data_IF_970306809741
#
_entry.id   IF_970306809741
#
_cell.length_a   1.000
_cell.length_b   1.000
_cell.length_c   1.000
_cell.angle_alpha   90.00
_cell.angle_beta   90.00
_cell.angle_gamma   90.00
#
_symmetry.space_group_name_H-M   'P 1'
#
loop_
_entity.id
_entity.type
_entity.pdbx_description
1 polymer ?
#
# COMPACT_ATOMS: atom_id res chain seq x y z
N UNK A 1 -65.30 -79.50 49.02
CA UNK A 1 -65.64 -78.74 47.27
C UNK A 1 -65.51 -77.10 48.72
N UNK A 2 -65.41 -77.23 49.78
CA UNK A 2 -64.97 -75.49 50.41
C UNK A 2 -63.32 -74.99 50.02
N UNK A 3 -62.72 -75.98 49.83
CA UNK A 3 -61.09 -75.59 49.87
C UNK A 3 -60.42 -75.22 48.53
N UNK A 4 -61.64 -75.15 47.43
CA UNK A 4 -61.41 -75.25 45.94
C UNK A 4 -61.69 -73.87 45.53
N UNK A 5 -62.84 -73.12 46.47
CA UNK A 5 -62.88 -72.09 45.95
C UNK A 5 -62.29 -71.15 46.60
N UNK A 6 -61.49 -71.11 48.14
CA UNK A 6 -60.55 -70.34 48.74
C UNK A 6 -59.56 -70.13 47.73
N UNK A 7 -59.16 -71.16 46.96
CA UNK A 7 -57.58 -71.30 46.55
C UNK A 7 -57.92 -70.18 44.61
N UNK A 8 -58.85 -70.29 44.32
CA UNK A 8 -58.99 -69.57 43.12
C UNK A 8 -59.30 -68.39 43.49
N UNK A 9 -60.04 -67.68 44.58
CA UNK A 9 -60.18 -66.81 44.89
C UNK A 9 -58.75 -65.45 45.31
N UNK A 10 -57.92 -66.70 45.81
CA UNK A 10 -56.24 -66.09 46.43
C UNK A 10 -55.63 -65.89 45.00
N UNK A 11 -56.08 -66.56 44.24
CA UNK A 11 -55.24 -66.64 42.42
C UNK A 11 -55.72 -65.60 42.32
N UNK A 12 -57.07 -65.03 41.99
CA UNK A 12 -57.68 -64.34 41.15
C UNK A 12 -57.09 -62.84 41.94
N UNK A 13 -56.80 -62.52 43.16
CA UNK A 13 -56.60 -61.30 43.62
C UNK A 13 -55.29 -61.08 43.49
N UNK A 14 -54.21 -62.27 43.40
CA UNK A 14 -52.79 -62.15 43.18
C UNK A 14 -52.43 -61.51 41.55
N UNK A 15 -53.57 -62.28 40.83
CA UNK A 15 -53.09 -61.75 39.32
C UNK A 15 -53.79 -60.11 39.36
N UNK A 16 -55.06 -59.87 40.16
CA UNK A 16 -55.06 -58.58 40.18
C UNK A 16 -54.23 -57.19 40.31
N UNK A 17 -53.62 -57.87 41.75
CA UNK A 17 -53.02 -57.46 42.59
C UNK A 17 -51.48 -57.06 40.97
N UNK A 18 -51.45 -58.02 40.39
CA UNK A 18 -49.68 -58.11 39.37
C UNK A 18 -49.90 -56.69 38.28
N UNK A 19 -51.98 -57.00 37.92
CA UNK A 19 -52.33 -56.26 36.91
C UNK A 19 -51.91 -54.55 37.14
N UNK A 20 -52.39 -54.18 38.38
CA UNK A 20 -52.31 -52.86 38.84
C UNK A 20 -51.16 -52.65 39.45
N UNK A 21 -50.18 -53.42 39.94
CA UNK A 21 -48.74 -52.86 39.67
C UNK A 21 -48.03 -52.93 38.44
N UNK A 22 -48.42 -53.64 37.54
CA UNK A 22 -47.85 -53.23 35.90
C UNK A 22 -48.54 -52.08 35.58
N UNK A 23 -49.83 -51.65 35.76
CA UNK A 23 -50.70 -50.65 35.33
C UNK A 23 -49.68 -48.82 35.85
N UNK A 24 -49.56 -49.74 37.31
CA UNK A 24 -48.82 -48.07 37.91
C UNK A 24 -47.52 -48.14 37.11
N UNK A 25 -46.30 -49.18 36.95
CA UNK A 25 -45.05 -49.06 36.02
C UNK A 25 -45.30 -48.18 34.65
N UNK A 26 -46.25 -48.68 34.17
CA UNK A 26 -46.81 -47.84 32.67
C UNK A 26 -46.97 -46.34 33.12
N UNK A 27 -48.15 -46.49 34.50
CA UNK A 27 -48.14 -44.74 33.98
C UNK A 27 -47.22 -43.92 34.78
N UNK A 28 -45.93 -44.64 35.58
CA UNK A 28 -44.94 -44.00 36.03
C UNK A 28 -44.09 -44.08 34.37
N UNK A 29 -43.68 -45.01 33.73
CA UNK A 29 -42.70 -44.96 32.51
C UNK A 29 -43.59 -43.59 31.69
N UNK A 30 -44.93 -43.52 31.49
CA UNK A 30 -45.69 -42.56 30.55
C UNK A 30 -45.17 -41.04 30.91
N UNK A 31 -45.11 -41.36 32.58
CA UNK A 31 -45.15 -39.85 33.34
C UNK A 31 -43.55 -39.62 33.10
N UNK A 32 -42.56 -40.21 33.32
CA UNK A 32 -41.12 -39.70 33.14
C UNK A 32 -40.89 -39.67 31.54
N UNK A 33 -41.98 -40.69 30.47
CA UNK A 33 -41.42 -39.91 28.89
C UNK A 33 -42.12 -38.90 28.96
N UNK A 34 -43.51 -38.68 29.20
CA UNK A 34 -43.89 -37.10 28.96
C UNK A 34 -43.38 -35.85 29.72
N UNK A 35 -42.35 -36.36 30.97
CA UNK A 35 -41.31 -35.25 31.82
C UNK A 35 -40.31 -34.84 30.63
N UNK A 36 -39.89 -36.03 30.49
CA UNK A 36 -38.90 -35.90 29.03
C UNK A 36 -39.18 -35.50 27.99
N UNK A 37 -40.07 -35.81 27.31
CA UNK A 37 -40.10 -34.82 25.95
C UNK A 37 -40.81 -33.47 26.52
N UNK A 38 -41.67 -32.74 27.42
CA UNK A 38 -42.00 -31.54 28.19
C UNK A 38 -40.48 -30.89 28.42
N UNK A 39 -39.66 -31.30 28.96
CA UNK A 39 -38.54 -30.74 29.25
C UNK A 39 -37.27 -30.41 27.85
N UNK A 40 -37.39 -31.47 27.57
CA UNK A 40 -36.33 -31.29 25.69
C UNK A 40 -37.15 -30.27 24.84
N UNK A 41 -38.48 -30.33 24.81
CA UNK A 41 -39.56 -29.56 23.94
C UNK A 41 -39.11 -27.98 24.68
N UNK A 42 -38.98 -27.61 25.64
CA UNK A 42 -38.71 -26.51 26.84
C UNK A 42 -37.19 -25.90 26.47
N UNK A 43 -36.60 -27.08 26.53
CA UNK A 43 -35.14 -26.46 26.25
C UNK A 43 -34.13 -26.41 24.95
N UNK A 44 -35.27 -26.79 24.07
CA UNK A 44 -35.44 -26.72 22.83
C UNK A 44 -35.39 -25.40 22.30
N UNK A 45 -36.53 -24.78 22.76
CA UNK A 45 -37.54 -23.85 22.32
C UNK A 45 -36.53 -23.18 23.16
N UNK A 46 -36.14 -22.46 24.27
CA UNK A 46 -34.75 -21.81 25.13
C UNK A 46 -34.02 -21.85 24.49
N UNK A 47 -32.91 -22.44 23.95
CA UNK A 47 -32.04 -22.86 22.77
C UNK A 47 -32.39 -22.03 21.27
N UNK A 48 -33.27 -22.48 20.67
CA UNK A 48 -33.83 -21.69 19.93
C UNK A 48 -34.51 -19.98 19.81
N UNK A 49 -34.69 -19.91 20.99
CA UNK A 49 -35.10 -18.40 21.28
C UNK A 49 -33.63 -17.38 21.48
N UNK A 50 -32.91 -18.45 22.45
CA UNK A 50 -31.40 -17.57 22.44
C UNK A 50 -31.17 -17.63 21.15
N UNK A 51 -30.83 -18.61 20.29
CA UNK A 51 -30.05 -18.37 19.07
C UNK A 51 -30.76 -17.06 18.08
N UNK A 52 -32.06 -17.20 18.43
CA UNK A 52 -33.03 -16.17 17.41
C UNK A 52 -32.39 -14.64 18.26
N UNK A 53 -32.46 -14.66 19.09
CA UNK A 53 -32.48 -13.35 19.92
C UNK A 53 -30.79 -12.87 19.49
N UNK A 54 -29.77 -13.85 19.41
CA UNK A 54 -28.80 -13.74 19.49
C UNK A 54 -28.03 -13.28 17.93
N UNK A 55 -28.88 -13.82 17.00
CA UNK A 55 -28.32 -13.91 15.50
C UNK A 55 -29.83 -13.49 14.61
N UNK A 56 -30.62 -13.41 15.22
CA UNK A 56 -31.83 -12.79 14.84
C UNK A 56 -31.51 -10.83 14.64
N UNK A 57 -30.64 -10.60 15.72
CA UNK A 57 -30.70 -9.06 15.68
C UNK A 57 -29.46 -8.62 14.86
N UNK A 58 -29.14 -9.34 13.90
CA UNK A 58 -27.81 -8.96 12.83
C UNK A 58 -28.15 -9.08 11.76
N UNK A 59 -28.86 -7.56 11.26
CA UNK A 59 -29.22 -7.26 10.39
C UNK A 59 -29.04 -5.16 10.55
N UNK A 60 -29.10 -4.61 9.58
CA UNK A 60 -28.57 -3.42 9.38
C UNK A 60 -29.73 -2.76 9.30
N UNK A 61 -30.35 -2.01 10.46
CA UNK A 61 -31.45 -1.38 10.62
C UNK A 61 -31.62 0.13 9.64
N UNK A 62 -32.20 -0.55 8.69
CA UNK A 62 -33.02 0.66 8.02
C UNK A 62 -33.76 1.38 8.03
N UNK A 63 -33.55 2.78 8.35
CA UNK A 63 -34.51 4.06 9.03
C UNK A 63 -35.70 3.93 8.02
N UNK A 64 -36.64 3.97 8.57
CA UNK A 64 -37.92 4.66 7.33
C UNK A 64 -37.94 5.29 6.49
N UNK A 65 -36.44 6.39 6.29
CA UNK A 65 -36.10 7.51 5.00
C UNK A 65 -35.32 6.26 3.89
N UNK A 66 -35.24 5.22 4.00
CA UNK A 66 -33.81 4.54 3.55
C UNK A 66 -32.56 4.59 3.82
N UNK A 67 -31.98 5.10 4.68
CA UNK A 67 -30.91 5.37 5.55
C UNK A 67 -30.54 4.17 6.82
N UNK A 68 -29.65 3.74 5.98
CA UNK A 68 -29.05 2.55 7.30
C UNK A 68 -27.77 3.38 8.23
N UNK A 69 -28.14 3.61 9.28
CA UNK A 69 -27.21 4.00 10.69
C UNK A 69 -26.92 3.02 11.56
N UNK A 70 -25.77 2.57 10.64
CA UNK A 70 -25.02 1.26 11.94
C UNK A 70 -24.33 1.84 12.95
N UNK A 71 -24.32 1.87 14.49
CA UNK A 71 -23.67 1.76 15.25
C UNK A 71 -22.38 1.52 15.05
N UNK A 72 -21.47 1.79 16.07
CA UNK A 72 -20.31 1.61 15.75
C UNK A 72 -20.32 0.22 16.89
N UNK A 73 -20.74 0.07 17.88
CA UNK A 73 -21.32 -1.47 18.80
C UNK A 73 -22.49 -2.53 18.64
N UNK A 74 -23.00 -1.76 17.22
CA UNK A 74 -24.01 -3.12 16.53
C UNK A 74 -22.71 -4.01 15.25
N UNK A 75 -21.98 -2.64 14.61
CA UNK A 75 -21.06 -3.38 13.96
C UNK A 75 -19.89 -4.40 14.59
N UNK A 76 -19.14 -3.93 15.73
CA UNK A 76 -18.57 -5.30 16.60
C UNK A 76 -19.53 -6.04 17.35
N UNK A 77 -20.49 -5.85 17.21
CA UNK A 77 -21.38 -7.21 17.86
C UNK A 77 -21.27 -7.98 16.32
N UNK A 78 -21.71 -7.98 15.36
CA UNK A 78 -22.02 -8.19 13.88
C UNK A 78 -20.68 -8.94 13.46
N UNK A 79 -19.36 -8.18 13.63
CA UNK A 79 -18.26 -8.65 13.55
C UNK A 79 -17.95 -9.99 14.72
N UNK A 80 -17.64 -9.61 15.62
CA UNK A 80 -17.63 -10.94 16.74
C UNK A 80 -18.87 -12.10 16.17
N UNK A 81 -20.03 -11.44 16.00
CA UNK A 81 -21.04 -12.86 16.01
C UNK A 81 -20.48 -13.52 14.59
N UNK A 82 -19.96 -13.09 13.37
CA UNK A 82 -19.22 -13.48 12.26
C UNK A 82 -18.24 -14.55 12.63
N UNK A 83 -17.02 -14.03 13.16
CA UNK A 83 -15.83 -14.88 13.56
C UNK A 83 -16.61 -15.72 14.20
N UNK A 84 -17.12 -16.35 15.13
CA UNK A 84 -17.45 -16.73 15.88
C UNK A 84 -17.76 -17.89 14.92
N UNK A 85 -19.07 -17.66 14.19
CA UNK A 85 -19.76 -18.75 12.72
C UNK A 85 -18.72 -18.97 12.15
N UNK A 86 -17.76 -18.12 11.64
CA UNK A 86 -16.89 -18.66 10.93
C UNK A 86 -15.73 -20.39 11.52
N UNK A 87 -15.18 -19.54 12.90
CA UNK A 87 -15.06 -20.54 13.45
C UNK A 87 -15.57 -22.01 13.74
N UNK A 88 -16.74 -21.57 14.21
CA UNK A 88 -17.64 -23.15 14.07
C UNK A 88 -17.83 -23.83 12.72
N UNK A 89 -18.20 -22.93 11.75
CA UNK A 89 -18.61 -23.47 10.43
C UNK A 89 -17.83 -23.92 9.77
N UNK A 90 -16.28 -23.00 9.04
CA UNK A 90 -15.61 -23.12 8.37
C UNK A 90 -15.01 -24.44 8.14
N UNK A 91 -14.99 -25.28 7.17
CA UNK A 91 -14.55 -26.39 6.84
C UNK A 91 -12.51 -26.23 6.96
N UNK A 92 -12.08 -24.85 6.49
CA UNK A 92 -10.95 -24.59 6.37
C UNK A 92 -9.77 -24.12 7.95
N UNK A 93 -9.16 -23.88 7.62
CA UNK A 93 -8.38 -23.24 8.53
C UNK A 93 -8.54 -21.72 9.30
N UNK A 94 -8.56 -21.12 10.14
CA UNK A 94 -9.18 -20.02 10.25
C UNK A 94 -8.40 -19.03 10.55
N UNK A 95 -7.25 -17.98 10.29
CA UNK A 95 -6.77 -16.79 10.08
C UNK A 95 -7.34 -15.59 10.80
N UNK A 96 -7.44 -15.58 12.22
CA UNK A 96 -8.22 -14.98 12.55
C UNK A 96 -7.43 -13.33 12.07
N UNK A 97 -6.05 -12.91 12.67
CA UNK A 97 -5.54 -12.13 12.21
C UNK A 97 -5.66 -11.12 11.19
N UNK A 98 -5.75 -11.67 10.36
CA UNK A 98 -6.23 -11.82 8.47
C UNK A 98 -7.98 -10.95 8.21
N UNK A 99 -8.36 -12.35 9.16
CA UNK A 99 -9.97 -11.31 9.52
C UNK A 99 -9.90 -9.81 10.25
N UNK A 100 -9.18 -9.43 11.16
CA UNK A 100 -9.57 -8.45 11.67
C UNK A 100 -8.86 -7.35 10.64
N UNK A 101 -7.68 -7.96 9.92
CA UNK A 101 -6.62 -7.19 9.18
C UNK A 101 -7.94 -6.80 7.75
N UNK A 102 -8.51 -7.38 7.52
CA UNK A 102 -9.17 -7.42 5.98
C UNK A 102 -10.61 -6.52 6.50
N UNK A 103 -11.37 -6.84 7.94
CA UNK A 103 -12.43 -6.23 8.26
C UNK A 103 -12.09 -4.20 8.39
N UNK A 104 -10.68 -3.98 8.80
CA UNK A 104 -10.32 -2.99 9.27
C UNK A 104 -10.14 -1.88 7.40
N UNK A 105 -9.30 -3.06 6.57
CA UNK A 105 -9.02 -2.55 5.43
C UNK A 105 -10.72 -2.05 4.75
N UNK A 106 -11.56 -2.69 4.56
CA UNK A 106 -12.80 -3.05 3.88
C UNK A 106 -13.36 -1.50 4.09
N UNK A 107 -13.55 -1.24 6.00
CA UNK A 107 -14.03 -0.32 6.59
C UNK A 107 -13.58 1.01 5.95
N UNK A 108 -12.23 1.15 5.61
CA UNK A 108 -11.52 2.42 5.04
C UNK A 108 -11.32 2.49 4.03
N UNK A 109 -11.48 1.30 2.98
CA UNK A 109 -11.73 1.67 1.50
C UNK A 109 -13.58 1.79 1.61
N UNK A 110 -14.39 1.90 2.30
CA UNK A 110 -15.91 2.00 2.06
C UNK A 110 -16.02 3.67 2.39
N UNK A 111 -14.91 4.55 2.50
CA UNK A 111 -14.86 5.99 2.29
C UNK A 111 -14.77 6.16 0.48
N UNK A 112 -14.28 5.19 -0.44
CA UNK A 112 -14.20 5.37 -1.72
C UNK A 112 -13.40 6.34 -1.61
N UNK A 113 -12.02 6.80 -1.19
CA UNK A 113 -11.29 7.28 -1.64
C UNK A 113 -9.68 6.55 -1.88
N UNK A 114 -9.82 6.42 -3.40
CA UNK A 114 -8.13 6.01 -3.76
C UNK A 114 -7.22 5.78 -2.68
N UNK A 115 -7.28 7.21 -2.27
CA UNK A 115 -5.25 7.26 -1.35
C UNK A 115 -5.82 7.02 -0.41
N UNK A 116 -7.06 6.74 0.89
CA UNK A 116 -6.86 6.58 1.96
C UNK A 116 -7.02 4.83 2.32
N UNK A 117 -5.84 4.76 2.85
CA UNK A 117 -6.14 3.39 3.20
C UNK A 117 -5.33 2.87 4.81
N UNK A 118 -5.76 2.07 5.36
CA UNK A 118 -5.31 0.87 6.60
C UNK A 118 -3.92 0.33 5.78
N UNK A 119 -2.65 0.71 6.27
CA UNK A 119 -1.45 -0.38 6.40
C UNK A 119 -1.63 -1.00 7.64
N UNK A 120 -1.75 -2.16 7.02
CA UNK A 120 -0.80 -3.56 8.49
C UNK A 120 0.47 -3.08 8.76
N UNK A 121 0.90 -3.66 10.02
CA UNK A 121 2.31 -3.30 10.60
C UNK A 121 3.12 -3.50 9.53
N UNK A 122 3.10 -4.88 8.64
CA UNK A 122 3.93 -5.05 7.89
C UNK A 122 4.19 -4.32 6.37
N UNK A 123 2.90 -3.73 5.80
CA UNK A 123 2.88 -2.66 4.53
C UNK A 123 3.35 -1.08 5.40
N UNK A 124 3.13 -0.95 6.44
CA UNK A 124 3.58 0.66 6.93
C UNK A 124 4.98 0.17 7.21
N UNK A 125 5.68 -0.97 7.39
CA UNK A 125 7.43 -1.12 7.69
C UNK A 125 7.84 -1.01 5.82
N UNK A 126 7.38 -1.25 4.84
CA UNK A 126 7.41 -1.19 3.69
C UNK A 126 7.23 -0.01 2.99
N UNK A 127 6.10 0.69 3.82
CA UNK A 127 6.06 2.04 2.77
C UNK A 127 6.87 2.87 3.62
N UNK A 128 7.44 2.79 4.86
CA UNK A 128 8.24 3.58 5.36
C UNK A 128 10.00 3.33 5.10
N UNK A 129 10.29 2.21 4.57
CA UNK A 129 11.36 1.65 4.19
C UNK A 129 11.57 2.35 2.55
N UNK A 130 10.19 2.29 1.87
CA UNK A 130 10.58 3.34 0.46
C UNK A 130 10.37 4.59 0.69
N UNK A 131 9.82 5.55 1.70
CA UNK A 131 9.78 7.05 1.86
C UNK A 131 11.34 7.20 2.28
N UNK A 132 11.68 6.60 2.95
CA UNK A 132 13.38 7.01 3.74
C UNK A 132 14.49 6.80 2.72
N UNK A 133 14.19 6.53 1.36
CA UNK A 133 15.18 6.36 0.53
C UNK A 133 15.95 4.97 1.21
N UNK A 134 15.92 3.97 2.09
CA UNK A 134 16.57 3.64 2.61
C UNK A 134 16.44 1.93 3.16
N UNK A 135 16.95 1.23 2.62
CA UNK A 135 16.62 -0.44 3.31
C UNK A 135 17.73 -1.29 3.87
N UNK A 136 17.62 -1.99 3.99
CA UNK A 136 18.68 -2.87 4.75
C UNK A 136 18.86 -4.66 3.67
N UNK A 137 19.28 -4.86 2.87
CA UNK A 137 19.74 -5.86 2.25
C UNK A 137 21.07 -5.93 1.28
N UNK A 138 20.64 -6.22 -0.19
CA UNK A 138 22.20 -6.10 -0.58
C UNK A 138 22.83 -5.44 -1.88
N UNK A 139 22.08 -4.74 -2.62
CA UNK A 139 22.26 -3.46 -3.47
C UNK A 139 22.38 -3.85 -4.79
N UNK A 140 20.88 -4.73 -5.06
CA UNK A 140 20.81 -5.36 -6.55
C UNK A 140 20.10 -4.49 -7.45
N UNK A 141 19.60 -4.19 -8.77
CA UNK A 141 18.60 -3.90 -9.71
C UNK A 141 18.66 -5.04 -10.49
N UNK A 142 17.11 -5.61 -10.28
CA UNK A 142 16.31 -6.83 -10.68
C UNK A 142 15.41 -6.09 -11.41
N UNK A 143 15.18 -7.49 -12.56
CA UNK A 143 13.81 -7.16 -13.36
C UNK A 143 12.86 -8.65 -13.71
N UNK A 144 12.08 -8.98 -13.76
CA UNK A 144 11.82 -9.89 -14.25
C UNK A 144 11.87 -10.06 -15.49
N UNK A 145 12.67 -11.35 -16.12
CA UNK A 145 12.34 -11.24 -17.72
C UNK A 145 11.69 -13.05 -17.85
N UNK A 146 10.05 -12.03 -18.56
CA UNK A 146 9.11 -12.38 -18.74
C UNK A 146 9.26 -13.77 -19.96
N UNK A 147 10.61 -13.64 -20.77
CA UNK A 147 10.68 -14.68 -21.79
C UNK A 147 11.47 -16.35 -21.26
N UNK A 148 11.97 -15.73 -20.13
CA UNK A 148 12.08 -17.30 -19.41
C UNK A 148 12.00 -17.19 -18.14
N UNK A 149 11.13 -16.79 -17.40
CA UNK A 149 10.51 -16.67 -16.18
C UNK A 149 11.88 -16.10 -15.03
N UNK A 150 12.57 -15.74 -15.45
CA UNK A 150 13.72 -15.59 -14.83
C UNK A 150 14.31 -14.49 -13.87
N UNK A 151 14.82 -14.15 -12.84
CA UNK A 151 15.10 -12.94 -11.87
C UNK A 151 16.23 -12.75 -12.83
N UNK A 152 16.42 -12.31 -13.31
CA UNK A 152 17.53 -11.07 -14.17
C UNK A 152 18.27 -9.68 -13.21
N UNK A 153 19.26 -10.06 -12.96
CA UNK A 153 20.38 -9.25 -12.60
C UNK A 153 20.81 -7.83 -13.51
N UNK A 154 20.05 -6.71 -13.21
CA UNK A 154 20.06 -5.80 -14.49
C UNK A 154 21.42 -5.23 -14.26
N UNK A 155 21.68 -4.67 -12.87
CA UNK A 155 23.34 -4.08 -12.23
C UNK A 155 23.27 -4.30 -10.71
N UNK A 156 24.22 -4.19 -10.05
CA UNK A 156 24.43 -3.50 -8.88
C UNK A 156 24.68 -2.52 -8.55
N UNK A 157 24.49 -1.67 -7.01
CA UNK A 157 24.75 -0.60 -6.68
C UNK A 157 25.99 -0.31 -6.41
N UNK A 158 26.53 1.25 -6.52
CA UNK A 158 27.87 1.72 -6.55
C UNK A 158 28.41 1.19 -5.10
N UNK A 159 28.91 0.92 -4.56
CA UNK A 159 30.05 0.63 -3.00
C UNK A 159 28.69 -0.69 -2.48
N UNK A 160 27.74 -1.24 -3.52
CA UNK A 160 26.69 -2.08 -2.53
C UNK A 160 27.43 -3.53 -2.21
N UNK A 161 26.97 -4.39 -0.93
CA UNK A 161 27.41 -5.87 -0.74
C UNK A 161 27.53 -6.95 -2.13
N UNK A 162 26.17 -6.38 -2.77
CA UNK A 162 26.19 -7.36 -3.72
C UNK A 162 27.73 -7.48 -5.22
N UNK A 163 27.98 -6.06 -5.13
CA UNK A 163 28.76 -5.96 -6.33
C UNK A 163 30.45 -6.75 -5.18
N UNK A 164 30.54 -6.25 -4.04
CA UNK A 164 31.75 -6.61 -3.25
C UNK A 164 31.64 -8.23 -3.06
N UNK A 165 31.03 -8.51 -3.33
CA UNK A 165 30.48 -10.07 -3.38
C UNK A 165 30.68 -10.88 -4.50
N UNK A 166 31.19 -9.52 -6.19
CA UNK A 166 30.88 -10.20 -7.05
C UNK A 166 29.89 -10.36 -7.67
N UNK A 167 28.76 -9.77 -7.80
CA UNK A 167 27.61 -10.50 -8.48
C UNK A 167 27.39 -9.35 -9.79
N UNK A 168 26.92 -9.65 -10.57
CA UNK A 168 27.38 -9.26 -11.82
C UNK A 168 26.08 -8.66 -13.17
N UNK A 169 25.96 -7.53 -14.07
CA UNK A 169 24.87 -7.85 -14.78
C UNK A 169 24.56 -8.69 -15.15
N UNK A 170 23.38 -9.09 -15.77
CA UNK A 170 23.41 -10.61 -16.42
C UNK A 170 23.68 -11.56 -15.93
N UNK A 171 23.69 -11.78 -14.27
CA UNK A 171 23.59 -12.93 -13.82
C UNK A 171 21.92 -13.34 -13.00
N UNK A 172 21.80 -14.19 -13.62
CA UNK A 172 20.29 -14.97 -13.19
C UNK A 172 20.04 -15.78 -11.40
N UNK A 173 19.51 -14.82 -11.35
CA UNK A 173 19.34 -15.46 -9.48
C UNK A 173 18.34 -16.84 -9.52
N UNK A 174 18.68 -17.51 -9.32
CA UNK A 174 18.34 -18.98 -9.20
C UNK A 174 17.78 -19.54 -7.63
N UNK A 175 18.28 -19.22 -6.85
CA UNK A 175 18.12 -19.25 -5.24
C UNK A 175 18.65 -18.46 -4.41
N UNK A 176 17.95 -18.60 -3.20
CA UNK A 176 18.20 -17.84 -2.01
C UNK A 176 17.93 -18.63 -0.60
N UNK A 177 18.90 -18.39 -0.06
CA UNK A 177 19.31 -19.47 1.34
C UNK A 177 19.08 -20.81 1.16
N UNK A 178 19.32 -21.47 -0.36
CA UNK A 178 18.83 -22.76 -0.72
C UNK A 178 17.51 -22.99 -1.22
N UNK A 179 16.40 -21.57 -1.54
CA UNK A 179 15.15 -21.76 -1.76
C UNK A 179 15.21 -21.37 -3.40
N UNK A 180 14.36 -21.92 -4.32
CA UNK A 180 14.87 -21.49 -5.51
C UNK A 180 13.54 -20.12 -5.84
N UNK A 181 13.99 -19.81 -6.95
CA UNK A 181 12.90 -18.43 -6.98
C UNK A 181 12.84 -18.20 -8.54
N UNK A 182 11.47 -18.08 -9.59
CA UNK A 182 11.64 -17.26 -10.39
C UNK A 182 10.82 -16.43 -10.94
N UNK A 183 10.77 -15.54 -12.15
CA UNK A 183 10.54 -14.26 -12.34
C UNK A 183 8.91 -13.84 -11.53
N UNK A 184 8.32 -14.99 -11.84
CA UNK A 184 6.72 -15.11 -11.16
C UNK A 184 6.97 -14.69 -9.24
N UNK A 185 8.21 -15.12 -8.56
CA UNK A 185 8.14 -15.59 -7.52
C UNK A 185 9.33 -14.10 -6.92
N UNK A 186 9.66 -13.38 -7.75
CA UNK A 186 10.48 -12.16 -7.65
C UNK A 186 10.56 -11.41 -6.42
N UNK A 187 9.05 -10.68 -5.99
CA UNK A 187 8.58 -10.27 -5.27
C UNK A 187 9.10 -11.24 -3.32
N UNK A 188 9.43 -12.54 -3.86
CA UNK A 188 8.96 -13.12 -2.34
C UNK A 188 11.32 -13.33 -2.34
N UNK A 189 11.48 -13.55 -3.52
CA UNK A 189 12.60 -13.39 -3.68
C UNK A 189 13.46 -11.91 -2.83
N UNK A 190 13.03 -10.82 -3.02
CA UNK A 190 13.38 -9.97 -2.64
C UNK A 190 13.22 -9.42 -1.28
N UNK A 191 12.16 -10.05 -0.55
CA UNK A 191 11.87 -9.72 0.64
C UNK A 191 13.14 -10.69 1.57
N UNK A 192 13.49 -11.84 0.53
CA UNK A 192 14.42 -12.64 1.28
C UNK A 192 16.45 -12.22 1.95
N UNK A 193 16.10 -11.52 0.18
CA UNK A 193 17.37 -10.94 -0.47
C UNK A 193 17.63 -9.19 0.78
N UNK A 194 16.35 -8.94 1.20
CA UNK A 194 16.50 -8.00 1.99
C UNK A 194 16.63 -8.77 4.07
N UNK A 195 16.50 -7.86 5.05
CA UNK A 195 16.96 -8.55 6.06
C UNK A 195 17.67 -7.58 7.17
N UNK A 196 17.89 -8.55 8.18
CA UNK A 196 19.05 -7.88 9.03
C UNK A 196 20.10 -7.46 8.73
N UNK A 197 20.81 -6.33 9.42
CA UNK A 197 21.73 -5.26 9.04
C UNK A 197 23.33 -6.31 9.41
N UNK A 198 24.03 -6.60 8.89
CA UNK A 198 24.95 -7.34 9.29
C UNK A 198 24.79 -9.32 9.10
N UNK A 199 23.33 -9.50 8.70
CA UNK A 199 23.02 -10.57 8.52
C UNK A 199 23.68 -11.49 6.87
N UNK A 200 23.70 -12.39 6.66
CA UNK A 200 24.05 -13.33 5.24
C UNK A 200 23.07 -13.56 4.41
N UNK A 201 22.97 -13.43 3.16
CA UNK A 201 21.90 -13.74 2.48
C UNK A 201 22.98 -14.95 1.49
N UNK A 202 22.82 -16.41 1.43
CA UNK A 202 23.15 -16.98 0.08
C UNK A 202 22.67 -17.30 -0.93
N UNK A 203 23.17 -16.72 -1.99
CA UNK A 203 22.30 -16.37 -3.66
C UNK A 203 23.49 -17.34 -4.66
N UNK A 204 22.39 -18.10 -5.50
CA UNK A 204 22.68 -18.83 -5.80
C UNK A 204 22.49 -18.14 -7.16
N UNK A 205 23.50 -17.66 -7.85
CA UNK A 205 23.35 -17.24 -9.74
C UNK A 205 23.95 -17.84 -11.15
N UNK A 206 23.24 -18.32 -11.75
CA UNK A 206 23.54 -18.55 -13.42
C UNK A 206 24.10 -17.50 -13.59
N UNK A 207 25.06 -17.89 -13.81
CA UNK A 207 26.04 -16.85 -14.88
C UNK A 207 27.26 -17.92 -15.62
N UNK A 208 26.87 -17.19 -17.10
CA UNK A 208 27.57 -18.00 -18.34
C UNK A 208 27.35 -19.80 -18.37
N UNK A 209 25.73 -20.37 -17.82
CA UNK A 209 25.20 -21.60 -17.95
C UNK A 209 26.06 -22.34 -16.65
N UNK A 210 27.09 -21.54 -16.10
CA UNK A 210 27.28 -22.21 -14.58
C UNK A 210 26.72 -21.36 -12.83
N UNK A 211 26.29 -22.44 -12.50
CA UNK A 211 25.55 -22.09 -10.95
C UNK A 211 26.88 -21.60 -10.18
N UNK A 212 26.75 -20.28 -9.51
CA UNK A 212 28.22 -19.79 -8.82
C UNK A 212 27.13 -18.98 -7.39
N UNK A 213 27.69 -19.55 -6.32
CA UNK A 213 27.15 -18.95 -4.86
C UNK A 213 28.15 -18.08 -4.32
N UNK A 214 27.10 -17.28 -4.07
CA UNK A 214 27.54 -16.22 -3.36
C UNK A 214 27.12 -15.49 -2.26
N UNK A 215 28.24 -15.21 -1.31
CA UNK A 215 27.44 -15.12 0.12
C UNK A 215 27.42 -13.39 0.30
N UNK A 216 26.86 -12.83 0.20
CA UNK A 216 26.29 -11.34 0.75
C UNK A 216 26.16 -11.30 1.99
N UNK A 217 26.64 -10.24 3.03
CA UNK A 217 26.56 -9.35 3.36
C UNK A 217 25.34 -8.38 3.88
N UNK A 218 24.48 -8.22 3.97
CA UNK A 218 22.86 -7.39 4.31
C UNK A 218 23.81 -5.93 4.62
N UNK A 219 23.60 -4.65 4.08
CA UNK A 219 24.17 -3.43 4.59
C UNK A 219 23.25 -2.42 4.63
N UNK A 220 22.68 -1.50 5.56
CA UNK A 220 22.26 -0.57 4.73
C UNK A 220 22.67 0.54 3.39
N UNK A 221 21.53 0.20 2.64
CA UNK A 221 21.33 0.77 1.50
C UNK A 221 20.48 2.02 1.22
N UNK A 222 21.00 2.98 0.62
CA UNK A 222 20.86 4.22 0.01
C UNK A 222 20.13 4.40 -1.59
N UNK A 223 19.07 4.48 -2.19
CA UNK A 223 18.77 4.72 -3.01
C UNK A 223 19.11 6.15 -3.32
N UNK A 224 19.63 6.35 -5.00
CA UNK A 224 20.04 7.79 -5.02
C UNK A 224 18.97 7.73 -6.10
N UNK A 225 17.62 8.81 -5.72
CA UNK A 225 16.66 9.49 -6.49
C UNK A 225 16.84 10.41 -7.60
N UNK A 226 17.89 11.12 -7.47
CA UNK A 226 18.78 12.37 -8.33
C UNK A 226 19.80 11.68 -9.12
N UNK A 227 19.60 12.29 -10.49
CA UNK A 227 20.81 11.86 -11.06
C UNK A 227 20.77 12.90 -11.85
N UNK A 228 22.12 13.38 -12.45
CA UNK A 228 22.37 15.07 -13.26
C UNK A 228 23.61 14.22 -13.76
N UNK A 229 23.74 15.24 -15.35
CA UNK A 229 24.88 15.38 -16.08
C UNK A 229 25.18 16.89 -16.85
N UNK A 230 25.84 17.50 -17.13
CA UNK A 230 26.04 18.25 -18.17
C UNK A 230 25.74 18.10 -19.94
N UNK A 231 24.68 18.42 -20.18
CA UNK A 231 24.50 18.00 -21.40
C UNK A 231 24.84 19.29 -22.76
N UNK A 232 24.59 19.24 -24.28
CA UNK A 232 25.15 20.08 -24.78
C UNK A 232 24.94 21.37 -23.83
N UNK A 233 24.76 22.25 -24.98
CA UNK A 233 24.53 23.81 -24.96
C UNK A 233 25.14 24.50 -23.59
N UNK A 234 25.94 23.38 -22.31
CA UNK A 234 25.96 23.56 -21.45
C UNK A 234 24.44 23.75 -19.99
N UNK A 235 23.78 22.58 -20.72
CA UNK A 235 22.85 22.87 -19.92
C UNK A 235 22.81 21.45 -18.87
N UNK A 236 22.58 21.79 -17.46
CA UNK A 236 22.42 20.90 -16.33
C UNK A 236 20.87 19.85 -16.67
N UNK A 237 21.27 18.79 -16.86
CA UNK A 237 19.89 17.69 -16.78
C UNK A 237 19.87 17.11 -15.87
N UNK A 238 18.86 17.25 -15.06
CA UNK A 238 18.70 16.24 -14.21
C UNK A 238 17.32 15.76 -13.82
N UNK A 239 17.28 14.20 -13.54
CA UNK A 239 16.32 13.62 -12.74
C UNK A 239 15.57 13.58 -11.84
N UNK A 240 14.57 13.56 -11.32
CA UNK A 240 14.31 13.29 -10.05
C UNK A 240 13.21 12.03 -10.37
N UNK A 241 13.58 10.96 -10.03
CA UNK A 241 12.69 9.92 -10.21
C UNK A 241 11.94 9.87 -8.68
N UNK A 242 11.93 10.03 -7.58
CA UNK A 242 10.94 10.04 -6.51
C UNK A 242 11.05 11.15 -5.95
N UNK A 243 9.93 11.64 -4.82
CA UNK A 243 10.56 12.60 -3.69
C UNK A 243 10.69 11.84 -2.58
N UNK A 244 11.29 11.08 -2.13
CA UNK A 244 11.54 10.39 -1.10
C UNK A 244 12.72 11.32 -0.06
N UNK A 245 13.07 10.92 0.98
CA UNK A 245 13.88 11.32 2.16
C UNK A 245 15.06 11.61 1.59
N UNK A 246 15.21 13.18 1.57
CA UNK A 246 17.06 13.66 1.31
C UNK A 246 16.96 13.86 0.10
N UNK A 247 16.11 14.07 -0.91
CA UNK A 247 15.96 14.44 -2.49
C UNK A 247 16.19 15.63 -2.54
N UNK A 248 15.75 16.97 -2.31
CA UNK A 248 15.55 18.15 -1.86
C UNK A 248 17.42 18.42 -1.68
N UNK A 249 18.67 18.06 -0.47
CA UNK A 249 19.41 17.76 -0.53
C UNK A 249 20.65 17.31 -1.97
N UNK A 250 20.32 16.20 -2.08
CA UNK A 250 20.83 15.84 -3.32
C UNK A 250 20.74 16.41 -4.47
N UNK A 251 19.58 17.13 -4.81
CA UNK A 251 18.92 18.31 -6.05
C UNK A 251 20.00 19.28 -5.84
N UNK A 252 19.72 20.03 -4.42
CA UNK A 252 21.15 21.15 -4.39
C UNK A 252 21.93 20.67 -4.69
N UNK A 253 22.81 19.84 -4.10
CA UNK A 253 24.31 19.55 -4.38
C UNK A 253 24.68 19.30 -6.04
N UNK A 254 23.86 18.67 -6.43
CA UNK A 254 24.28 17.79 -7.89
C UNK A 254 24.00 19.28 -8.76
N UNK A 255 22.87 20.22 -8.75
CA UNK A 255 22.61 21.04 -9.41
C UNK A 255 23.13 22.78 -9.26
N UNK A 256 24.07 22.39 -8.07
CA UNK A 256 24.90 23.66 -7.53
C UNK A 256 26.18 23.26 -7.62
N UNK A 257 26.51 21.96 -8.45
CA UNK A 257 27.99 21.22 -8.81
C UNK A 257 27.92 21.91 -10.48
N UNK A 258 26.66 21.41 -10.99
CA UNK A 258 26.76 21.34 -12.27
C UNK A 258 26.84 23.56 -12.71
N UNK A 259 26.04 23.71 -11.69
CA UNK A 259 26.41 25.42 -12.17
C UNK A 259 27.85 26.15 -11.85
N UNK A 260 28.49 25.66 -11.46
CA UNK A 260 29.52 25.81 -10.77
C UNK A 260 30.87 25.27 -12.08
N UNK A 261 30.13 24.29 -13.00
CA UNK A 261 30.67 23.59 -13.95
C UNK A 261 30.27 24.50 -14.83
N UNK A 262 29.35 25.71 -14.96
CA UNK A 262 29.02 26.46 -15.75
C UNK A 262 27.74 26.29 -16.65
N UNK A 263 27.25 25.53 -16.21
CA UNK A 263 25.97 25.14 -16.48
C UNK A 263 24.84 26.58 -16.53
N UNK A 264 24.28 26.76 -18.12
CA UNK A 264 23.68 28.35 -18.42
C UNK A 264 21.67 28.01 -18.21
N UNK A 265 21.87 26.42 -18.48
CA UNK A 265 20.22 26.44 -18.50
C UNK A 265 19.86 24.75 -17.31
N UNK A 266 18.77 25.11 -16.90
CA UNK A 266 18.64 23.42 -16.29
C UNK A 266 16.99 23.10 -16.92
N UNK A 267 17.11 21.66 -17.15
CA UNK A 267 16.42 20.84 -17.19
C UNK A 267 15.83 19.96 -15.88
N UNK A 268 14.68 20.33 -15.55
CA UNK A 268 14.67 19.24 -14.22
C UNK A 268 13.41 17.91 -15.28
N UNK A 269 13.85 17.04 -15.06
CA UNK A 269 12.90 15.71 -15.26
C UNK A 269 12.32 15.30 -14.26
N UNK A 270 10.73 15.12 -14.44
CA UNK A 270 9.82 14.86 -13.30
C UNK A 270 8.84 13.92 -14.21
N UNK A 271 9.18 13.53 -15.19
CA UNK A 271 8.26 12.34 -16.25
C UNK A 271 8.15 11.02 -15.33
N UNK A 272 7.03 10.64 -15.54
CA UNK A 272 6.95 9.30 -14.75
C UNK A 272 7.12 9.19 -13.12
N UNK A 273 7.34 10.30 -12.68
CA UNK A 273 8.07 10.38 -10.71
C UNK A 273 6.09 10.72 -10.59
N UNK A 274 5.89 9.80 -9.91
CA UNK A 274 4.66 9.51 -9.39
C UNK A 274 4.43 10.63 -7.56
N UNK A 275 5.46 11.43 -7.53
CA UNK A 275 5.98 12.20 -6.30
C UNK A 275 6.63 11.98 -4.95
N UNK A 276 5.91 12.15 -4.06
CA UNK A 276 6.37 11.46 -2.76
C UNK A 276 6.16 12.56 -1.56
N UNK A 277 7.29 12.84 -1.17
CA UNK A 277 7.19 13.68 0.28
C UNK A 277 7.28 15.08 -0.27
N UNK A 278 6.27 15.88 0.35
CA UNK A 278 5.62 17.14 -0.02
C UNK A 278 6.57 18.39 0.64
N UNK A 279 7.43 18.15 1.88
CA UNK A 279 8.69 18.68 1.62
C UNK A 279 9.62 18.08 0.87
N UNK A 280 10.26 17.59 0.47
CA UNK A 280 10.88 17.47 -0.53
C UNK A 280 11.36 18.30 -1.70
N UNK A 281 9.88 18.02 -2.63
CA UNK A 281 9.33 19.23 -3.48
C UNK A 281 9.23 20.55 -3.15
N UNK A 282 9.61 21.19 -1.84
CA UNK A 282 8.94 22.60 -1.45
C UNK A 282 10.36 22.91 -1.37
N UNK A 283 11.30 21.88 -0.34
CA UNK A 283 12.77 22.17 -0.43
C UNK A 283 13.44 22.66 -1.87
N UNK A 284 13.67 21.60 -2.79
CA UNK A 284 13.52 22.01 -3.98
C UNK A 284 13.02 23.34 -4.33
N UNK A 285 12.07 23.65 -4.71
CA UNK A 285 11.04 24.76 -4.87
C UNK A 285 11.79 25.93 -4.31
N UNK A 286 12.17 26.00 -2.80
CA UNK A 286 13.01 26.79 -2.18
C UNK A 286 14.43 27.55 -2.48
N UNK A 287 14.64 26.35 -3.77
CA UNK A 287 16.17 26.94 -3.93
C UNK A 287 16.06 28.30 -5.38
N UNK A 288 14.69 28.06 -5.81
CA UNK A 288 14.56 29.00 -7.15
C UNK A 288 13.65 30.53 -6.35
N UNK A 289 12.93 30.00 -5.44
CA UNK A 289 12.14 31.12 -5.27
C UNK A 289 12.24 32.42 -3.88
N UNK A 290 12.51 33.10 -4.11
CA UNK A 290 12.78 34.43 -2.78
C UNK A 290 11.96 34.19 -1.78
N UNK A 291 12.63 33.97 -0.29
CA UNK A 291 12.04 34.40 1.12
C UNK A 291 10.44 35.18 1.06
N UNK A 292 9.82 34.15 1.49
CA UNK A 292 8.37 34.47 1.66
C UNK A 292 7.15 34.16 0.49
N UNK A 293 8.00 33.93 -0.82
CA UNK A 293 7.15 33.89 -1.66
C UNK A 293 6.42 32.27 -1.77
N UNK A 294 5.30 31.94 -1.70
CA UNK A 294 4.28 31.34 -1.96
C UNK A 294 4.86 30.04 -2.91
N UNK A 295 5.23 28.94 -2.11
CA UNK A 295 5.15 27.58 -3.02
C UNK A 295 3.92 26.65 -3.16
N UNK A 296 3.20 27.11 -2.46
CA UNK A 296 1.99 25.69 -1.93
C UNK A 296 0.61 26.25 -1.37
N UNK A 297 -0.52 26.42 -1.49
CA UNK A 297 -1.74 26.60 -1.07
C UNK A 297 -2.28 24.97 -0.72
N UNK A 298 -2.50 25.05 0.06
CA UNK A 298 -3.31 23.54 0.99
C UNK A 298 -5.22 24.18 1.92
N UNK A 299 -6.02 23.68 1.13
CA UNK A 299 -6.88 24.01 1.84
C UNK A 299 -7.31 22.37 3.04
N UNK A 300 -8.03 22.51 4.34
CA UNK A 300 -8.79 21.22 4.68
C UNK A 300 -9.86 21.30 5.12
N UNK A 301 -10.44 20.37 5.77
CA UNK A 301 -11.59 20.14 6.40
C UNK A 301 -12.23 21.27 7.70
N UNK A 302 -10.74 21.94 8.48
CA UNK A 302 -10.33 22.56 9.84
C UNK A 302 -10.02 23.86 9.07
N UNK A 303 -9.44 24.46 8.00
CA UNK A 303 -8.61 25.62 7.22
C UNK A 303 -8.59 25.54 6.20
N UNK A 304 -9.91 26.88 6.07
CA UNK A 304 -10.19 27.32 4.62
C UNK A 304 -8.35 27.40 3.07
N UNK A 305 -7.46 28.05 4.25
CA UNK A 305 -5.75 28.27 3.33
C UNK A 305 -4.94 28.40 4.32
N UNK A 306 -3.69 27.49 3.72
CA UNK A 306 -2.72 27.11 4.61
C UNK A 306 -1.80 27.72 3.64
N UNK A 307 -0.69 28.71 3.76
CA UNK A 307 0.22 28.81 2.78
C UNK A 307 2.04 28.33 3.15
N UNK A 308 2.55 27.43 2.11
CA UNK A 308 3.62 27.27 2.50
C UNK A 308 4.36 28.09 1.89
N UNK A 309 5.36 28.53 2.41
CA UNK A 309 6.32 30.37 1.93
C UNK A 309 7.72 29.59 1.81
N UNK A 310 8.76 30.22 0.67
CA UNK A 310 9.98 29.90 0.94
C UNK A 310 10.41 30.55 2.08
N UNK A 311 11.63 29.69 2.52
CA UNK A 311 12.28 30.10 4.01
C UNK A 311 13.41 30.99 3.61
N UNK A 312 14.17 30.40 2.85
CA UNK A 312 15.12 31.40 2.14
C UNK A 312 15.46 32.17 1.01
N UNK A 313 16.36 32.83 0.97
CA UNK A 313 16.95 33.18 -0.39
C UNK A 313 16.95 32.42 -1.32
N UNK A 314 16.28 32.76 -2.42
CA UNK A 314 16.66 32.07 -3.47
C UNK A 314 18.46 32.05 -3.77
N UNK A 315 18.95 30.24 -4.09
CA UNK A 315 20.31 30.05 -4.40
C UNK A 315 20.35 30.09 -5.97
N UNK A 316 19.41 29.82 -6.81
CA UNK A 316 19.71 30.25 -8.18
C UNK A 316 18.43 30.74 -8.86
N UNK A 317 18.89 31.57 -9.41
CA UNK A 317 18.26 32.86 -10.11
C UNK A 317 18.70 33.21 -11.79
N UNK A 318 18.08 33.66 -12.45
CA UNK A 318 18.57 34.11 -13.14
C UNK A 318 18.83 33.27 -14.51
N UNK A 319 18.62 31.62 -14.21
CA UNK A 319 19.10 30.87 -15.17
C UNK A 319 17.60 30.12 -15.60
N UNK A 320 17.64 29.77 -17.17
CA UNK A 320 16.03 29.63 -17.34
C UNK A 320 16.30 28.14 -17.35
N UNK A 321 15.03 27.49 -16.87
CA UNK A 321 14.15 25.97 -16.66
C UNK A 321 13.35 25.54 -17.39
N UNK A 322 13.39 24.68 -17.77
CA UNK A 322 12.55 23.53 -18.39
C UNK A 322 12.45 22.17 -17.28
N UNK A 323 10.77 21.79 -17.24
CA UNK A 323 10.73 20.98 -16.05
C UNK A 323 10.21 20.31 -17.36
N UNK A 324 10.62 18.82 -17.30
CA UNK A 324 9.72 18.03 -18.78
C UNK A 324 8.51 16.79 -17.66
N UNK A 325 7.47 16.83 -18.46
CA UNK A 325 6.14 16.23 -17.58
C UNK A 325 5.41 15.44 -18.20
N UNK A 326 4.94 14.44 -17.80
CA UNK A 326 4.29 13.62 -18.28
C UNK A 326 2.68 13.13 -17.59
N UNK A 327 1.92 11.63 -18.10
CA UNK A 327 0.79 11.97 -17.73
C UNK A 327 1.38 11.22 -15.98
N UNK A 328 2.35 10.35 -15.91
CA UNK A 328 2.64 9.87 -14.64
C UNK A 328 3.76 11.07 -13.25
N UNK A 329 3.69 12.06 -14.35
CA UNK A 329 3.97 13.25 -13.30
C UNK A 329 2.96 13.69 -12.17
N UNK A 330 2.78 13.01 -10.82
CA UNK A 330 1.93 13.50 -9.80
C UNK A 330 2.50 13.70 -8.71
N UNK A 331 1.32 14.63 -7.82
CA UNK A 331 1.46 14.39 -6.42
C UNK A 331 2.35 16.07 -6.09
N UNK A 332 3.52 15.60 -5.38
CA UNK A 332 4.84 16.40 -5.21
C UNK A 332 5.79 16.90 -6.15
N UNK A 333 5.31 16.06 -7.46
CA UNK A 333 6.27 16.43 -8.98
C UNK A 333 4.99 17.44 -9.38
N UNK A 334 3.57 17.70 -9.11
CA UNK A 334 2.89 18.53 -9.64
C UNK A 334 3.28 20.12 -8.62
N UNK A 335 3.21 20.09 -7.31
CA UNK A 335 3.93 20.57 -6.25
C UNK A 335 5.10 21.43 -6.73
N UNK A 336 6.02 21.07 -7.09
CA UNK A 336 7.45 21.57 -8.03
C UNK A 336 6.92 22.39 -9.08
N UNK A 337 6.76 21.72 -9.68
CA UNK A 337 6.15 22.19 -11.65
C UNK A 337 5.55 23.33 -11.41
N UNK A 338 4.14 23.32 -10.49
CA UNK A 338 3.18 24.42 -10.56
C UNK A 338 4.04 25.34 -9.75
N UNK A 339 5.06 25.28 -8.34
CA UNK A 339 5.28 26.51 -7.69
C UNK A 339 6.55 27.55 -8.45
N UNK A 340 7.06 26.31 -9.53
CA UNK A 340 8.12 27.03 -10.48
C UNK A 340 7.27 27.92 -11.68
N UNK A 341 6.53 27.34 -12.52
CA UNK A 341 5.91 27.55 -13.63
C UNK A 341 4.52 28.96 -13.21
N UNK A 342 4.42 29.00 -11.87
CA UNK A 342 3.74 30.57 -10.99
C UNK A 342 5.18 31.23 -10.50
N UNK A 343 5.88 31.41 -9.92
CA UNK A 343 6.64 31.90 -9.33
C UNK A 343 7.70 32.25 -10.07
N UNK A 344 8.99 31.92 -10.92
CA UNK A 344 9.63 31.71 -10.92
C UNK A 344 9.61 32.12 -12.76
N UNK A 345 10.01 33.26 -13.12
CA UNK A 345 9.43 33.70 -14.66
C UNK A 345 10.32 33.12 -16.19
N UNK A 346 11.44 32.66 -15.50
CA UNK A 346 12.07 31.61 -16.53
C UNK A 346 11.62 30.10 -16.61
N UNK A 347 11.05 29.75 -15.90
CA UNK A 347 10.05 28.43 -16.13
C UNK A 347 9.19 28.23 -17.07
N UNK A 348 10.03 27.05 -18.19
CA UNK A 348 8.76 26.82 -19.41
C UNK A 348 8.61 24.85 -19.02
N UNK A 349 7.26 24.73 -18.94
CA UNK A 349 6.99 23.11 -18.50
C UNK A 349 6.76 22.37 -20.47
N UNK A 350 7.41 21.57 -20.25
CA UNK A 350 7.71 20.72 -21.96
C UNK A 350 7.45 20.00 -21.56
N UNK A 351 6.25 18.49 -22.73
CA UNK A 351 5.60 17.23 -22.36
C UNK A 351 4.24 17.34 -22.52
N UNK A 352 3.58 16.42 -21.76
CA UNK A 352 2.15 15.89 -21.57
C UNK A 352 1.39 16.79 -20.69
N UNK A 353 0.43 16.87 -20.33
CA UNK A 353 -0.36 17.23 -18.93
C UNK A 353 -0.13 15.80 -17.87
N UNK A 354 0.11 16.37 -16.90
CA UNK A 354 0.37 15.65 -16.00
C UNK A 354 -0.43 15.05 -14.94
N UNK A 355 -0.72 14.06 -14.33
CA UNK A 355 -1.93 13.35 -13.57
C UNK A 355 -3.21 13.78 -12.92
N UNK A 356 -2.83 15.03 -12.33
CA UNK A 356 -3.66 15.62 -11.69
C UNK A 356 -4.22 15.15 -10.13
N UNK A 357 -3.25 14.40 -9.86
CA UNK A 357 -3.07 13.70 -7.79
C UNK A 357 -2.89 15.32 -6.78
N UNK A 358 -4.00 16.02 -6.91
CA UNK A 358 -4.00 17.59 -6.15
C UNK A 358 -4.36 17.44 -4.53
N UNK A 359 -4.47 16.22 -3.92
CA UNK A 359 -4.95 15.99 -2.56
C UNK A 359 -3.01 15.03 -1.91
N UNK A 360 -3.03 16.04 -0.93
CA UNK A 360 -2.25 15.27 0.22
C UNK A 360 -2.69 14.44 1.42
N UNK A 361 -1.93 13.27 1.96
CA UNK A 361 -1.98 12.56 2.81
C UNK A 361 -1.22 12.62 3.97
N UNK A 362 -1.77 12.77 4.78
CA UNK A 362 -1.29 12.59 6.12
C UNK A 362 -1.20 11.13 7.24
N UNK A 363 0.31 10.77 7.32
CA UNK A 363 0.25 9.26 8.07
C UNK A 363 -0.01 9.25 9.39
N UNK A 364 -1.06 8.17 10.21
CA UNK A 364 -1.03 8.22 10.93
C UNK A 364 -0.49 6.67 11.62
N UNK A 365 0.90 6.93 12.12
CA UNK A 365 1.12 5.54 12.59
C UNK A 365 0.34 4.92 14.24
N UNK A 366 -0.30 3.51 14.48
CA UNK A 366 -0.71 3.47 15.13
C UNK A 366 0.04 2.40 16.75
N UNK A 367 -0.22 2.42 17.50
CA UNK A 367 0.44 1.62 18.76
C UNK A 367 0.38 0.22 18.47
N UNK A 368 0.09 -0.42 17.31
CA UNK A 368 0.60 -1.83 16.94
C UNK A 368 1.72 -1.69 16.20
N UNK A 369 1.45 -0.90 15.41
CA UNK A 369 2.89 -0.78 14.48
C UNK A 369 1.98 -0.68 12.63
N UNK A 370 0.75 -0.45 13.25
CA UNK A 370 -0.15 -0.58 11.78
C UNK A 370 0.06 1.35 11.54
N UNK A 371 -0.59 1.53 10.45
CA UNK A 371 -1.07 2.81 10.00
C UNK A 371 -2.29 3.12 9.13
N UNK A 372 -2.72 4.30 9.27
CA UNK A 372 -3.99 4.91 8.87
C UNK A 372 -2.97 6.22 7.99
N UNK A 373 -3.54 6.11 6.41
CA UNK A 373 -2.86 7.42 5.31
C UNK A 373 -4.21 7.83 5.10
N UNK A 374 -4.51 9.00 5.58
CA UNK A 374 -6.09 9.80 5.05
C UNK A 374 -5.18 11.01 4.06
N UNK A 375 -6.32 11.36 3.06
CA UNK A 375 -6.75 12.21 2.74
C UNK A 375 -6.93 13.50 3.75
N UNK A 376 -6.05 14.50 3.47
CA UNK A 376 -6.08 15.47 4.54
C UNK A 376 -6.51 16.82 4.03
N UNK A 377 -6.03 16.87 3.00
CA UNK A 377 -6.13 18.61 2.41
C UNK A 377 -5.91 18.59 0.82
N UNK A 378 -6.41 19.17 0.06
CA UNK A 378 -6.32 19.51 -0.87
C UNK A 378 -5.32 20.51 -1.71
N UNK A 379 -5.03 20.67 -2.35
CA UNK A 379 -3.43 21.39 -3.04
C UNK A 379 -4.44 22.37 -4.14
N UNK A 380 -3.23 23.75 -4.05
CA UNK A 380 -3.38 24.28 -5.25
C UNK A 380 -1.89 25.10 -5.53
N UNK A 381 -1.83 25.78 -6.90
CA UNK A 381 -0.49 25.99 -7.11
C UNK A 381 -0.72 27.60 -6.33
N UNK A 382 0.63 28.23 -6.55
CA UNK A 382 0.76 29.55 -6.03
C UNK A 382 -0.03 30.56 -6.46
N UNK A 383 -0.65 30.31 -7.49
CA UNK A 383 -1.89 31.16 -8.13
C UNK A 383 -3.55 30.63 -8.15
N UNK A 384 -3.41 30.15 -7.32
CA UNK A 384 -4.39 29.25 -7.29
C UNK A 384 -4.86 28.01 -8.28
N UNK A 385 -3.88 27.68 -8.88
CA UNK A 385 -4.49 27.11 -9.92
C UNK A 385 -4.90 25.66 -9.01
N UNK A 386 -6.21 24.70 -9.66
CA UNK A 386 -6.84 23.85 -9.43
C UNK A 386 -5.58 22.70 -9.97
N UNK A 387 -5.11 21.76 -9.08
CA UNK A 387 -4.68 20.47 -10.15
C UNK A 387 -5.45 19.18 -9.67
N UNK A 388 -5.96 19.26 -8.31
CA UNK A 388 -7.04 18.01 -8.35
C UNK A 388 -8.02 17.52 -9.67
N UNK A 389 -7.65 16.69 -10.35
CA UNK A 389 -8.22 15.94 -11.25
C UNK A 389 -8.33 16.88 -12.98
N UNK A 390 -7.36 18.09 -12.69
CA UNK A 390 -6.79 18.83 -13.81
C UNK A 390 -5.41 18.89 -13.84
N UNK A 391 -4.68 18.61 -13.29
CA UNK A 391 -3.32 18.14 -13.73
C UNK A 391 -2.65 19.46 -14.45
N UNK A 392 -1.18 20.04 -14.27
CA UNK A 392 -0.51 20.90 -14.73
C UNK A 392 -0.83 20.83 -16.48
N UNK A 393 -1.46 21.71 -17.39
CA UNK A 393 -0.73 21.85 -18.77
C UNK A 393 0.51 22.41 -19.25
N UNK A 394 1.44 21.40 -20.04
CA UNK A 394 2.56 22.31 -20.33
C UNK A 394 2.45 23.39 -21.21
N UNK A 395 3.18 24.40 -20.72
CA UNK A 395 3.51 25.45 -22.34
C UNK A 395 3.65 24.84 -23.40
N UNK A 396 4.70 23.99 -23.30
CA UNK A 396 4.60 23.59 -24.80
C UNK A 396 4.36 21.85 -25.07
N UNK A 397 3.24 21.37 -25.84
CA UNK A 397 3.18 20.20 -25.78
C UNK A 397 3.85 19.32 -26.78
N UNK A 398 4.42 18.39 -25.72
CA UNK A 398 5.15 16.99 -26.95
C UNK A 398 5.33 16.25 -26.60
N UNK A 399 4.22 15.31 -27.51
CA UNK A 399 4.20 13.63 -26.98
C UNK A 399 5.58 13.24 -27.23
N UNK A 400 6.13 11.80 -26.92
CA UNK A 400 7.23 11.00 -27.13
C UNK A 400 6.69 10.69 -28.44
N UNK A 401 7.56 10.26 -29.47
CA UNK A 401 7.84 9.45 -30.77
C UNK A 401 7.73 7.83 -30.37
N UNK A 402 7.08 7.48 -31.24
CA UNK A 402 7.13 5.90 -31.39
C UNK A 402 8.33 5.35 -32.36
N UNK A 403 9.17 4.34 -32.07
CA UNK A 403 10.34 4.00 -32.67
C UNK A 403 9.24 2.83 -34.12
N UNK A 404 9.83 2.03 -34.82
CA UNK A 404 9.17 1.36 -35.88
C UNK A 404 8.69 0.44 -35.19
N UNK A 405 9.15 -0.25 -33.81
CA UNK A 405 8.43 -1.30 -33.40
C UNK A 405 7.29 -0.39 -32.45
N UNK A 406 6.75 0.49 -32.67
CA UNK A 406 5.44 0.76 -32.09
C UNK A 406 6.13 1.01 -30.33
N UNK A 407 6.98 1.22 -29.90
CA UNK A 407 7.73 1.72 -29.04
C UNK A 407 8.22 2.91 -28.59
N UNK A 408 7.62 3.46 -27.45
CA UNK A 408 8.23 5.22 -27.20
C UNK A 408 9.51 5.15 -27.52
N UNK A 409 10.28 6.10 -27.70
CA UNK A 409 12.00 6.39 -28.32
C UNK A 409 11.68 6.90 -26.79
N UNK A 410 12.32 6.75 -25.98
CA UNK A 410 13.36 6.75 -24.94
C UNK A 410 14.59 7.11 -24.56
N UNK A 411 15.42 6.43 -25.31
CA UNK A 411 17.45 7.19 -25.65
C UNK A 411 16.80 8.28 -25.71
N UNK A 412 18.22 8.87 -24.61
CA UNK A 412 18.26 10.61 -23.99
C UNK A 412 18.07 11.08 -25.83
N UNK A 413 19.47 10.71 -26.29
CA UNK A 413 19.81 11.31 -27.78
C UNK A 413 18.31 11.43 -28.66
N UNK A 414 17.76 10.89 -28.85
CA UNK A 414 16.21 10.33 -29.52
C UNK A 414 15.15 10.96 -28.60
N UNK A 415 15.04 11.35 -27.68
CA UNK A 415 13.97 11.82 -26.75
C UNK A 415 13.40 12.92 -27.67
N UNK A 416 12.42 13.11 -28.12
CA UNK A 416 11.78 14.20 -28.57
C UNK A 416 11.39 15.44 -27.60
N UNK A 417 11.02 15.08 -26.72
CA UNK A 417 10.41 16.13 -25.36
C UNK A 417 12.06 16.64 -24.91
N UNK A 418 13.16 15.95 -24.82
CA UNK A 418 14.29 16.23 -24.49
C UNK A 418 14.92 17.20 -25.38
N UNK A 419 15.24 16.48 -26.42
CA UNK A 419 15.45 17.69 -27.60
C UNK A 419 14.97 19.12 -27.76
N UNK A 420 13.26 19.03 -27.47
CA UNK A 420 12.75 20.40 -27.25
C UNK A 420 13.00 21.03 -25.92
N UNK A 421 13.04 20.08 -24.92
CA UNK A 421 13.64 20.91 -23.96
C UNK A 421 14.88 21.90 -23.73
N UNK A 422 16.04 20.95 -24.42
CA UNK A 422 17.22 21.51 -25.05
C UNK A 422 17.06 23.12 -25.94
N UNK A 423 15.98 23.17 -26.93
CA UNK A 423 16.05 24.03 -27.46
C UNK A 423 15.16 25.40 -26.83
N UNK A 424 14.67 24.94 -25.50
CA UNK A 424 13.94 26.00 -25.41
C UNK A 424 14.54 27.10 -24.34
#
# INVERSE_FOLDING_TARGET
PMFIIIGLRRKDIKMEDKRIKRQNIYKVIMLVILTATITFMLTTMIMYNKFVTSYGSIGIKTNTDGTSSISTSDLVKTLETFKTMIKQKYIGEVDEEKMVEGAIKGFVEGLGDPYTEYLPKAEMTEFTEETSSQYVGIGVYLTNDKSTNTILVVGTMEGSPALEAGMQAGDIIEKVNGVAYTGETMDEAIKVLKGEEGSSAKVTVLRDGKEIDLTVTRKKITVEHVSSKMVENNIAYIQVDSFDSGVAESFKKQVTELISQGAKGIIIDLRSNGGGIVDEATGIADLFLKKGETILITKSKTANEQLTVSKNDATIQDIPVVILVNEGTASASEILAGALKDKYPNTTIVGMKTYGKGVIQTLYSLSDGSGLKITTEEYYTPNHNKINKEGITPNVEVDLTKNADGKYETEFDKDAQVKKAIET
#
